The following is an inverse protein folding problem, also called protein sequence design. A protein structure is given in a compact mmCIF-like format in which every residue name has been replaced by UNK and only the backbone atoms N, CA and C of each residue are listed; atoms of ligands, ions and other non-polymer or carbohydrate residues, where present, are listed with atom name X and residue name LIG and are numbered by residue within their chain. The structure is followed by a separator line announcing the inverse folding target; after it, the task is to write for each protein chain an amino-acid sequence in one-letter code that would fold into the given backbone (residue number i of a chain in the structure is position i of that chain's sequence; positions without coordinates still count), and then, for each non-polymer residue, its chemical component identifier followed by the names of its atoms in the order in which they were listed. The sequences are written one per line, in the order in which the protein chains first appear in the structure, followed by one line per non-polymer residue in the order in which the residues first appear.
data_IF_631295577951
#
_entry.id   IF_631295577951
#
_cell.length_a   1.000
_cell.length_b   1.000
_cell.length_c   1.000
_cell.angle_alpha   90.00
_cell.angle_beta   90.00
_cell.angle_gamma   90.00
#
_symmetry.space_group_name_H-M   'P 1'
#
loop_
_entity.id
_entity.type
_entity.pdbx_description
1 polymer ?
#
# COMPACT_ATOMS: atom_id res chain seq x y z
N UNK A 1 -15.50 -12.05 4.49
CA UNK A 1 -14.26 -11.75 3.98
C UNK A 1 -13.95 -11.67 2.18
N UNK A 2 -14.26 -12.43 1.37
CA UNK A 2 -13.82 -12.62 0.02
C UNK A 2 -15.41 -11.14 -0.58
N UNK A 3 -16.57 -11.59 -0.16
CA UNK A 3 -17.39 -11.36 -0.66
C UNK A 3 -17.48 -9.35 -0.25
N UNK A 4 -16.97 -9.39 1.24
CA UNK A 4 -16.49 -8.14 1.59
C UNK A 4 -15.71 -7.57 0.73
N UNK A 5 -13.99 -7.77 0.34
CA UNK A 5 -13.21 -7.52 -0.75
C UNK A 5 -13.40 -6.96 -2.22
N UNK A 6 -14.74 -8.04 -2.56
CA UNK A 6 -15.21 -7.87 -3.68
C UNK A 6 -16.07 -6.78 -3.67
N UNK A 7 -16.92 -6.56 -3.13
CA UNK A 7 -17.76 -4.78 -3.05
C UNK A 7 -16.56 -3.86 -2.96
N UNK A 8 -15.68 -4.02 -2.29
CA UNK A 8 -14.85 -2.94 -1.72
C UNK A 8 -14.02 -2.69 -2.72
N UNK A 9 -13.16 -3.46 -4.13
CA UNK A 9 -12.66 -3.89 -5.14
C UNK A 9 -13.31 -2.87 -6.24
N UNK A 10 -14.47 -3.52 -6.22
CA UNK A 10 -15.63 -2.43 -7.02
C UNK A 10 -15.54 -1.29 -7.17
N UNK A 11 -16.26 -0.78 -6.08
CA UNK A 11 -16.07 0.77 -5.69
C UNK A 11 -14.75 1.63 -5.82
N UNK A 12 -13.51 0.93 -5.21
CA UNK A 12 -12.18 1.38 -5.27
C UNK A 12 -11.35 1.22 -6.37
N UNK A 13 -12.06 0.43 -7.29
CA UNK A 13 -11.15 0.25 -8.82
C UNK A 13 -12.29 -0.36 -9.58
N UNK A 14 -12.76 0.84 -10.25
CA UNK A 14 -14.13 0.88 -10.81
C UNK A 14 -13.24 0.36 -12.21
N UNK A 15 -12.56 0.77 -12.69
CA UNK A 15 -11.99 0.60 -14.23
C UNK A 15 -11.21 -0.66 -13.86
N UNK A 16 -11.29 -1.45 -13.27
CA UNK A 16 -10.12 -3.07 -12.45
C UNK A 16 -9.19 -2.41 -12.57
N UNK A 17 -8.27 -1.63 -12.69
CA UNK A 17 -7.13 -0.92 -12.57
C UNK A 17 -6.92 0.06 -12.17
N UNK A 18 -5.96 1.22 -11.69
CA UNK A 18 -5.46 2.44 -11.17
C UNK A 18 -4.66 2.64 -11.64
N UNK A 19 -4.51 3.54 -12.55
CA UNK A 19 -3.13 4.43 -13.48
C UNK A 19 -2.14 5.15 -12.50
N UNK A 20 -1.49 4.82 -13.05
CA UNK A 20 0.09 5.67 -12.27
C UNK A 20 -0.74 7.22 -12.22
N UNK A 21 -1.30 7.80 -13.72
CA UNK A 21 -1.88 9.01 -13.74
C UNK A 21 -2.59 9.16 -12.53
N UNK A 22 -3.32 8.37 -11.75
CA UNK A 22 -3.84 8.87 -10.64
C UNK A 22 -3.31 9.10 -9.88
N UNK A 23 -1.83 8.87 -9.69
CA UNK A 23 -0.82 8.83 -8.53
C UNK A 23 0.42 9.52 -8.63
N UNK A 24 0.17 11.04 -9.62
CA UNK A 24 1.55 11.32 -9.97
C UNK A 24 2.42 11.91 -8.71
N UNK A 25 1.59 12.32 -7.82
CA UNK A 25 2.78 12.40 -6.69
C UNK A 25 3.80 11.60 -5.72
N UNK A 26 2.70 10.80 -5.64
CA UNK A 26 3.26 9.19 -4.77
C UNK A 26 4.11 8.52 -5.93
N UNK A 27 4.20 8.35 -6.86
CA UNK A 27 4.83 8.06 -7.94
C UNK A 27 6.34 8.76 -7.60
N UNK A 28 6.28 10.19 -7.86
CA UNK A 28 7.42 11.00 -8.02
C UNK A 28 8.14 11.23 -6.95
N UNK A 29 7.72 10.37 -5.46
CA UNK A 29 8.67 10.42 -4.69
C UNK A 29 9.49 9.25 -4.70
N UNK A 30 9.50 8.35 -5.69
CA UNK A 30 9.94 7.18 -6.26
C UNK A 30 10.51 6.33 -4.76
N UNK A 31 9.30 6.13 -4.62
CA UNK A 31 9.39 5.26 -3.35
C UNK A 31 8.61 3.53 -3.88
N UNK A 32 7.90 3.13 -5.16
CA UNK A 32 7.68 2.28 -5.39
C UNK A 32 8.54 1.22 -6.26
N UNK A 33 9.24 -0.10 -6.13
CA UNK A 33 9.90 -0.60 -6.96
C UNK A 33 9.03 -1.67 -7.50
N UNK A 34 9.86 -2.57 -9.11
CA UNK A 34 9.24 -3.80 -9.37
C UNK A 34 10.57 -4.67 -9.28
N UNK A 35 10.54 -5.76 -8.21
CA UNK A 35 11.94 -6.23 -7.87
C UNK A 35 11.27 -7.59 -8.00
N UNK A 36 11.22 -8.13 -9.25
CA UNK A 36 11.58 -9.37 -9.85
C UNK A 36 9.72 -10.31 -9.75
N UNK A 37 9.84 -11.42 -9.98
CA UNK A 37 8.33 -11.75 -10.36
C UNK A 37 8.20 -13.06 -9.15
N UNK A 38 6.92 -13.13 -8.68
CA UNK A 38 6.71 -14.60 -8.12
C UNK A 38 7.07 -15.29 -8.68
N UNK A 39 6.11 -16.61 -7.81
CA UNK A 39 6.29 -17.89 -8.70
C UNK A 39 5.47 -18.13 -9.78
N UNK A 40 4.38 -17.74 -9.86
CA UNK A 40 3.29 -17.01 -10.94
C UNK A 40 4.22 -16.47 -12.26
N UNK A 41 5.12 -15.93 -11.74
CA UNK A 41 5.47 -14.56 -12.98
C UNK A 41 5.08 -13.66 -13.05
N UNK A 42 4.49 -13.05 -12.28
CA UNK A 42 4.10 -11.71 -11.88
C UNK A 42 4.82 -10.66 -10.92
N UNK A 43 4.83 -9.82 -11.54
CA UNK A 43 5.45 -8.43 -10.68
C UNK A 43 5.68 -8.70 -9.68
N UNK A 44 6.42 -8.28 -8.73
CA UNK A 44 6.14 -8.30 -7.19
C UNK A 44 6.88 -6.58 -6.76
N UNK A 45 5.85 -5.92 -6.35
CA UNK A 45 6.08 -4.68 -6.05
C UNK A 45 6.57 -4.36 -4.36
N UNK A 46 7.77 -3.73 -4.40
CA UNK A 46 8.32 -3.35 -2.82
C UNK A 46 7.90 -1.73 -2.90
N UNK A 47 7.38 -1.84 -1.53
CA UNK A 47 7.35 0.01 -0.95
C UNK A 47 7.57 0.45 -0.08
N UNK A 48 8.88 1.42 -0.23
CA UNK A 48 9.74 2.11 0.62
C UNK A 48 9.27 3.22 1.28
N UNK A 49 8.48 2.86 2.57
CA UNK A 49 7.83 3.85 3.48
C UNK A 49 8.26 4.73 4.31
N UNK A 50 10.04 5.02 4.54
CA UNK A 50 10.94 5.65 4.91
C UNK A 50 10.97 6.74 3.50
N UNK A 51 10.44 6.41 2.59
CA UNK A 51 10.51 7.58 1.25
C UNK A 51 8.98 8.22 1.57
N UNK A 52 8.00 8.43 2.21
CA UNK A 52 6.90 8.58 1.94
C UNK A 52 7.29 10.33 2.66
N UNK A 53 6.38 11.24 1.90
CA UNK A 53 6.57 12.33 2.30
C UNK A 53 4.65 12.87 1.59
N UNK A 54 4.21 13.51 3.24
CA UNK A 54 2.90 14.07 2.68
C UNK A 54 2.89 14.68 1.33
N UNK A 55 2.10 13.90 0.34
CA UNK A 55 1.81 14.74 -1.17
C UNK A 55 0.66 15.07 -1.03
N UNK A 56 0.75 16.30 -1.81
CA UNK A 56 -0.70 17.18 -2.25
C UNK A 56 -1.99 15.95 -2.90
N UNK A 57 -1.98 15.17 -2.85
CA UNK A 57 -3.04 14.18 -3.32
C UNK A 57 -3.77 13.40 -1.81
N UNK A 58 -2.22 13.36 -0.95
CA UNK A 58 -2.88 12.80 0.44
C UNK A 58 -3.25 11.41 0.61
N UNK A 59 -3.97 10.97 1.46
CA UNK A 59 -3.90 9.80 1.65
C UNK A 59 -4.68 8.85 0.95
N UNK A 60 -5.48 9.25 -0.02
CA UNK A 60 -6.36 9.03 -0.89
C UNK A 60 -5.49 8.38 -2.13
N UNK A 61 -4.45 9.17 -2.50
CA UNK A 61 -3.61 9.17 -3.82
C UNK A 61 -2.14 7.95 -3.18
N UNK A 62 -2.43 7.84 -1.88
CA UNK A 62 -1.32 6.75 -1.42
C UNK A 62 -2.41 5.69 -1.46
N UNK A 63 -3.29 5.60 -1.12
CA UNK A 63 -4.21 4.54 -1.11
C UNK A 63 -4.01 3.54 -2.42
N UNK A 64 -4.07 4.35 -3.57
CA UNK A 64 -4.30 3.83 -4.75
C UNK A 64 -3.00 3.90 -5.27
N UNK A 65 -1.65 4.18 -4.80
CA UNK A 65 -1.11 3.85 -4.98
C UNK A 65 -0.57 2.07 -4.27
N UNK A 66 -0.77 2.54 -3.38
CA UNK A 66 -0.63 1.04 -3.02
C UNK A 66 -1.54 -0.33 -3.34
N UNK A 67 -2.77 0.39 -3.77
CA UNK A 67 -3.78 -0.82 -4.54
C UNK A 67 -3.85 -1.06 -5.96
N UNK A 68 -2.31 -0.17 -6.73
CA UNK A 68 -2.88 -0.48 -8.33
C UNK A 68 -1.68 -1.46 -8.60
N UNK A 69 -1.16 -2.04 -7.92
CA UNK A 69 -0.20 -3.59 -8.26
C UNK A 69 -0.36 -4.76 -7.05
N UNK A 70 0.15 -5.85 -7.47
CA UNK A 70 0.58 -6.70 -6.52
C UNK A 70 1.85 -6.35 -5.66
N UNK A 71 1.18 -5.32 -4.30
CA UNK A 71 1.99 -5.32 -3.05
C UNK A 71 2.34 -6.29 -2.55
N UNK A 72 3.57 -7.13 -2.56
CA UNK A 72 3.76 -8.14 -2.03
C UNK A 72 4.42 -8.16 -0.40
N UNK A 73 5.45 -7.02 -0.83
CA UNK A 73 6.33 -6.44 0.19
C UNK A 73 6.39 -4.84 0.84
N UNK A 74 6.10 -4.71 2.28
CA UNK A 74 5.92 -2.83 2.23
C UNK A 74 7.01 -2.63 3.42
N UNK A 75 8.01 -2.00 3.28
CA UNK A 75 9.11 -1.71 4.39
C UNK A 75 8.58 -0.28 4.72
N UNK A 76 8.15 -0.22 6.13
CA UNK A 76 7.85 1.06 6.35
C UNK A 76 8.75 1.22 8.09
N UNK A 77 10.33 0.41 8.08
CA UNK A 77 11.07 0.73 9.01
C UNK A 77 11.66 2.44 8.45
N UNK A 78 11.42 2.94 10.42
CA UNK A 78 12.28 4.14 10.74
C UNK A 78 11.40 5.38 9.82
N UNK A 79 10.07 4.68 9.36
CA UNK A 79 9.20 5.92 9.07
C UNK A 79 8.48 6.70 9.90
N UNK A 80 7.85 8.34 9.64
CA UNK A 80 7.50 8.67 10.70
C UNK A 80 6.04 8.75 10.67
N UNK A 81 5.64 7.09 9.85
CA UNK A 81 4.28 6.80 9.75
C UNK A 81 3.53 6.74 10.91
N UNK A 82 2.24 6.94 11.58
CA UNK A 82 1.88 7.46 12.18
C UNK A 82 0.91 5.14 12.52
N UNK A 83 0.42 4.72 13.47
CA UNK A 83 0.44 3.27 13.66
C UNK A 83 -1.06 3.38 12.77
N UNK A 84 -1.94 4.73 13.19
CA UNK A 84 -3.25 4.04 12.17
C UNK A 84 -3.23 4.11 10.79
N UNK A 85 -2.00 4.21 9.80
CA UNK A 85 -1.44 4.58 8.85
C UNK A 85 -2.10 3.38 8.29
N UNK A 86 -1.78 1.62 8.44
CA UNK A 86 -2.19 0.63 8.24
C UNK A 86 -3.70 0.46 8.11
N UNK A 87 -4.55 0.95 9.09
CA UNK A 87 -5.85 1.05 9.00
C UNK A 87 -6.74 1.82 7.68
N UNK A 88 -5.88 2.69 7.01
CA UNK A 88 -6.01 3.75 6.50
C UNK A 88 -6.16 2.97 4.94
N UNK A 89 -5.05 2.50 5.08
CA UNK A 89 -4.32 2.01 3.31
C UNK A 89 -5.20 0.92 2.71
N UNK A 90 -6.93 0.27 3.25
CA UNK A 90 -7.66 -0.64 2.68
C UNK A 90 -6.87 -2.11 3.05
N UNK A 91 -7.49 -3.12 2.39
CA UNK A 91 -7.20 -4.60 1.99
C UNK A 91 -5.85 -4.93 1.90
N UNK A 92 -4.76 -5.22 2.09
CA UNK A 92 -3.45 -5.86 1.44
C UNK A 92 -3.57 -7.18 0.89
N UNK A 93 -4.65 -7.45 0.52
CA UNK A 93 -4.90 -9.12 0.19
C UNK A 93 -3.83 -9.48 -0.51
N UNK A 94 -2.75 -9.10 -1.01
CA UNK A 94 -1.45 -9.79 -1.65
C UNK A 94 0.06 -9.62 -0.88
N UNK A 95 0.21 -8.71 0.64
CA UNK A 95 1.05 -8.98 1.18
C UNK A 95 1.47 -10.03 2.07
N UNK A 96 2.47 -10.11 1.64
CA UNK A 96 3.65 -11.09 2.21
C UNK A 96 4.49 -10.70 3.43
N UNK A 97 5.07 -9.99 3.32
CA UNK A 97 6.22 -9.22 3.89
C UNK A 97 5.86 -7.42 4.33
N UNK A 98 5.67 -7.79 5.56
CA UNK A 98 5.46 -6.10 6.50
C UNK A 98 6.59 -6.13 7.39
N UNK A 99 7.68 -4.98 6.96
CA UNK A 99 8.57 -4.28 8.23
C UNK A 99 8.67 -3.21 8.58
N UNK A 100 8.42 -3.07 10.23
CA UNK A 100 8.45 -2.10 10.80
C UNK A 100 9.08 -1.79 11.50
N UNK A 101 10.69 -1.74 11.51
CA UNK A 101 11.57 -1.78 12.54
C UNK A 101 11.55 -0.20 12.63
N UNK A 102 12.01 0.23 14.11
CA UNK A 102 12.15 1.38 14.26
C UNK A 102 11.14 2.38 14.04
N UNK A 103 9.74 2.05 14.09
CA UNK A 103 8.41 2.90 13.79
C UNK A 103 7.78 2.88 15.38
N UNK A 104 7.55 4.01 15.64
CA UNK A 104 6.93 4.90 17.14
C UNK A 104 5.82 4.25 17.22
N UNK A 105 4.80 2.73 16.95
CA UNK A 105 3.70 2.22 17.29
C UNK A 105 3.08 2.58 18.67
N UNK A 106 2.98 3.26 19.32
CA UNK A 106 1.73 3.56 20.51
C UNK A 106 0.52 3.34 20.44
N UNK A 107 0.14 2.50 19.16
CA UNK A 107 -1.32 1.97 19.18
C UNK A 107 -1.23 0.09 18.71
N UNK A 108 -2.26 -0.23 18.97
CA UNK A 108 -2.78 -1.36 18.63
C UNK A 108 -2.81 -1.38 16.89
N UNK A 109 -2.04 -2.58 16.86
CA UNK A 109 -2.25 -2.97 15.18
C UNK A 109 -3.51 -3.30 15.09
N UNK A 110 -4.56 -2.86 13.93
CA UNK A 110 -5.91 -3.19 13.70
C UNK A 110 -5.87 -4.83 13.81
N UNK A 111 -6.74 -6.04 14.59
CA UNK A 111 -6.69 -7.02 14.63
C UNK A 111 -7.33 -7.49 13.51
N UNK A 112 -7.98 -6.85 12.44
CA UNK A 112 -8.76 -6.90 11.37
C UNK A 112 -8.50 -6.28 10.48
N UNK A 113 -7.79 -6.62 9.29
CA UNK A 113 -8.33 -6.01 7.59
C UNK A 113 -9.49 -5.76 7.18
N UNK A 114 -9.76 -4.64 7.50
CA UNK A 114 -11.46 -4.37 6.96
C UNK A 114 -12.12 -5.09 5.44
#
# INVERSE_FOLDING_TARGET
MLLRYLKWRREFVPHGSISLLETPNEVAQNKMFLQGSDKKGRPITVILGARHFQSKGGLEEFKRLCNSTRLEEMFLDYSSLPATFLSNIGPLSTLKGLYLAGVDFHGTLPAQGN
#
